data_IF_327319540115
#
_entry.id   IF_327319540115
#
_cell.length_a   1.000
_cell.length_b   1.000
_cell.length_c   1.000
_cell.angle_alpha   90.00
_cell.angle_beta   90.00
_cell.angle_gamma   90.00
#
_symmetry.space_group_name_H-M   'P 1'
#
loop_
_entity.id
_entity.type
_entity.pdbx_description
1 polymer ?
#
# COMPACT_ATOMS: atom_id res chain seq x y z
N UNK A 1 8.84 18.27 13.85
CA UNK A 1 7.03 17.80 13.75
C UNK A 1 7.09 16.33 12.66
N UNK A 2 6.56 15.58 13.38
CA UNK A 2 6.42 13.80 12.38
C UNK A 2 5.26 14.11 11.57
N UNK A 3 5.70 13.93 10.41
CA UNK A 3 4.56 13.62 8.94
C UNK A 3 4.31 12.50 8.86
N UNK A 4 3.15 11.99 8.56
CA UNK A 4 2.19 11.03 8.44
C UNK A 4 1.45 11.26 6.74
N UNK A 5 2.12 10.07 6.25
CA UNK A 5 1.78 9.73 4.48
C UNK A 5 0.46 8.52 4.26
N UNK A 6 -0.23 8.83 3.31
CA UNK A 6 -0.73 7.59 2.90
C UNK A 6 0.37 7.63 1.39
N UNK A 7 0.41 6.20 1.40
CA UNK A 7 0.71 5.45 0.06
C UNK A 7 -0.60 4.66 -0.63
N UNK A 8 -1.14 5.04 -1.99
CA UNK A 8 -2.09 4.48 -2.19
C UNK A 8 -1.70 4.06 -3.77
N UNK A 9 -1.63 2.53 -4.08
CA UNK A 9 -1.47 2.01 -5.14
C UNK A 9 -2.74 1.17 -5.91
N UNK A 10 -2.51 1.19 -6.93
CA UNK A 10 -3.76 0.86 -7.83
C UNK A 10 -3.39 0.01 -8.81
N UNK A 11 -3.79 -1.30 -9.14
CA UNK A 11 -2.85 -2.35 -10.02
C UNK A 11 -3.51 -3.97 -10.66
N UNK A 12 -3.12 -3.83 -11.59
CA UNK A 12 -4.20 -5.38 -12.55
C UNK A 12 -3.23 -6.50 -12.04
N UNK A 13 -3.46 -7.62 -11.68
CA UNK A 13 -3.06 -8.85 -11.78
C UNK A 13 -2.74 -9.24 -13.16
N UNK A 14 -1.70 -9.88 -14.25
CA UNK A 14 -1.65 -9.75 -15.59
C UNK A 14 -2.60 -10.57 -16.37
N UNK A 15 -2.68 -12.18 -15.21
CA UNK A 15 -3.53 -12.86 -15.53
C UNK A 15 -5.34 -12.64 -15.41
N UNK A 16 -5.41 -11.93 -14.60
CA UNK A 16 -7.24 -11.64 -13.80
C UNK A 16 -7.79 -10.66 -14.37
N UNK A 17 -7.30 -9.62 -14.79
CA UNK A 17 -7.64 -8.18 -15.56
C UNK A 17 -8.24 -7.90 -14.51
N UNK A 18 -8.68 -7.84 -13.36
CA UNK A 18 -9.29 -7.06 -11.79
C UNK A 18 -8.36 -5.88 -11.69
N UNK A 19 -8.99 -5.38 -11.18
CA UNK A 19 -8.30 -3.61 -10.47
C UNK A 19 -8.31 -3.48 -9.49
N UNK A 20 -7.01 -3.98 -8.67
CA UNK A 20 -6.81 -3.90 -6.96
C UNK A 20 -6.37 -2.80 -6.43
N UNK A 21 -6.61 -2.50 -5.37
CA UNK A 21 -6.15 -0.77 -4.95
C UNK A 21 -5.64 -1.09 -3.34
N UNK A 22 -4.80 -0.82 -2.68
CA UNK A 22 -4.45 -0.91 -1.79
C UNK A 22 -3.42 0.18 -1.00
N UNK A 23 -3.84 0.76 0.19
CA UNK A 23 -3.24 2.24 0.90
C UNK A 23 -2.15 1.23 2.07
N UNK A 24 -1.45 1.98 2.51
CA UNK A 24 -0.51 1.50 3.38
C UNK A 24 -0.01 2.96 3.85
N UNK A 25 -0.04 3.38 5.68
CA UNK A 25 0.06 3.89 6.08
C UNK A 25 1.40 4.17 7.05
N UNK A 26 2.44 5.53 6.60
CA UNK A 26 3.55 5.38 7.28
C UNK A 26 3.80 7.08 7.89
N UNK A 27 4.63 6.56 9.64
CA UNK A 27 5.38 8.22 9.55
C UNK A 27 6.54 8.11 8.81
N UNK A 28 6.83 9.74 8.38
CA UNK A 28 8.26 9.89 8.03
C UNK A 28 8.68 10.83 8.40
N UNK A 29 10.04 11.47 8.16
CA UNK A 29 10.89 11.88 8.80
C UNK A 29 10.55 13.46 7.73
N UNK A 30 10.88 14.24 8.91
CA UNK A 30 10.59 15.59 8.27
C UNK A 30 11.66 15.86 6.72
N UNK A 31 12.64 14.88 6.69
CA UNK A 31 14.05 14.66 5.98
C UNK A 31 13.89 13.83 4.70
N UNK A 32 12.50 13.61 4.82
CA UNK A 32 11.79 12.21 3.70
C UNK A 32 10.92 13.22 2.79
N UNK A 33 11.70 13.42 1.18
CA UNK A 33 10.30 14.31 0.65
C UNK A 33 9.56 12.84 0.10
N UNK A 34 8.16 13.43 -0.04
CA UNK A 34 6.79 12.62 -0.68
C UNK A 34 7.31 12.06 -2.06
N UNK A 35 8.15 13.16 -3.10
CA UNK A 35 8.43 12.86 -4.34
C UNK A 35 9.72 11.43 -4.08
N UNK A 36 10.16 11.30 -3.23
CA UNK A 36 11.13 10.63 -3.18
C UNK A 36 10.50 9.42 -2.53
N UNK A 37 9.92 9.50 -1.53
CA UNK A 37 9.08 8.17 -1.34
C UNK A 37 7.91 7.62 -2.23
N UNK A 38 7.49 8.46 -3.31
CA UNK A 38 6.79 8.02 -4.13
C UNK A 38 8.15 7.45 -5.41
N UNK A 39 8.95 7.79 -5.82
CA UNK A 39 10.03 7.26 -6.66
C UNK A 39 10.74 6.09 -6.03
N UNK A 40 10.56 5.66 -4.88
CA UNK A 40 11.08 4.34 -3.94
C UNK A 40 9.76 3.49 -4.26
N UNK A 41 8.60 3.81 -4.21
CA UNK A 41 7.87 2.97 -3.94
C UNK A 41 7.61 2.33 -4.96
N UNK A 42 7.49 3.12 -6.41
CA UNK A 42 7.32 3.41 -7.96
C UNK A 42 8.65 2.02 -8.23
N UNK A 43 10.11 2.43 -8.03
CA UNK A 43 10.76 1.48 -8.07
C UNK A 43 10.67 -0.07 -7.62
N UNK A 44 10.16 0.37 -6.20
CA UNK A 44 9.73 -1.28 -5.92
C UNK A 44 8.86 -1.96 -6.17
N UNK A 45 7.99 -1.13 -7.01
CA UNK A 45 6.70 -1.81 -7.46
C UNK A 45 7.46 -2.33 -8.68
N UNK A 46 7.52 -1.72 -9.36
CA UNK A 46 9.00 -2.08 -10.98
C UNK A 46 9.60 -3.39 -10.99
N UNK A 47 10.59 -3.36 -9.82
CA UNK A 47 11.57 -4.40 -9.58
C UNK A 47 10.79 -5.41 -8.82
N UNK A 48 10.29 -5.66 -8.30
CA UNK A 48 9.57 -6.73 -7.17
C UNK A 48 7.96 -7.32 -8.33
N UNK A 49 7.51 -6.80 -8.64
CA UNK A 49 6.04 -7.03 -8.96
C UNK A 49 5.71 -6.74 -10.62
N UNK A 50 6.93 -6.05 -11.48
CA UNK A 50 6.34 -5.76 -12.43
C UNK A 50 6.33 -7.30 -13.20
N UNK A 51 6.28 -8.38 -13.26
CA UNK A 51 6.54 -9.54 -14.23
C UNK A 51 5.07 -10.40 -13.69
N UNK A 52 4.17 -9.96 -12.69
CA UNK A 52 2.73 -10.31 -12.14
C UNK A 52 1.48 -9.33 -11.98
N UNK A 53 2.30 -7.92 -12.09
CA UNK A 53 0.98 -6.86 -12.42
C UNK A 53 1.67 -6.18 -12.93
N UNK A 54 0.19 -5.05 -13.43
CA UNK A 54 0.17 -3.60 -14.09
C UNK A 54 0.01 -2.54 -13.06
N UNK A 55 1.11 -1.77 -12.88
CA UNK A 55 1.02 -0.69 -12.05
C UNK A 55 -0.27 0.30 -13.03
N UNK A 56 -1.02 0.55 -12.40
CA UNK A 56 -2.73 1.37 -12.66
C UNK A 56 -1.78 3.03 -12.67
N UNK A 57 -1.74 3.16 -10.70
CA UNK A 57 -1.67 4.59 -10.18
C UNK A 57 -1.06 4.42 -9.51
N UNK A 58 -0.09 5.16 -8.79
CA UNK A 58 0.64 5.96 -7.21
C UNK A 58 0.64 6.83 -7.23
N UNK A 59 0.06 7.30 -5.70
CA UNK A 59 -0.01 8.40 -4.73
C UNK A 59 0.43 8.04 -3.51
N UNK A 60 1.06 9.37 -3.41
CA UNK A 60 1.37 9.57 -1.95
C UNK A 60 1.39 10.87 -1.47
N UNK A 61 0.62 10.88 -0.55
CA UNK A 61 0.08 12.08 -0.30
C UNK A 61 0.28 12.36 1.40
N UNK A 62 0.42 13.71 1.97
CA UNK A 62 0.55 14.18 3.41
C UNK A 62 -0.82 13.65 3.95
N UNK A 63 -1.13 13.51 5.24
CA UNK A 63 -2.35 12.84 6.10
C UNK A 63 -1.69 13.55 7.09
N UNK A 64 -3.42 13.92 7.83
CA UNK A 64 -2.90 14.34 9.57
C UNK A 64 -3.18 13.08 10.23
N UNK A 65 -2.32 13.25 11.72
CA UNK A 65 -2.16 12.36 12.63
C UNK A 65 -3.42 11.57 12.80
N UNK A 66 -4.51 11.93 12.86
CA UNK A 66 -5.77 10.88 12.91
C UNK A 66 -6.14 10.25 11.90
N UNK A 67 -5.70 10.39 10.63
CA UNK A 67 -6.16 9.87 9.36
C UNK A 67 -5.21 8.76 9.43
N UNK A 68 -3.78 9.18 9.58
CA UNK A 68 -3.07 8.06 9.62
C UNK A 68 -2.90 7.07 11.11
N UNK A 69 -3.75 7.28 11.86
CA UNK A 69 -3.92 6.20 13.17
C UNK A 69 -5.54 5.60 12.62
N UNK A 70 -6.31 5.86 11.67
CA UNK A 70 -7.37 5.28 11.33
C UNK A 70 -7.26 4.65 10.57
N UNK A 71 -6.16 4.73 9.52
CA UNK A 71 -5.90 3.85 8.11
C UNK A 71 -4.93 3.08 8.54
N UNK A 72 -3.67 3.10 10.06
CA UNK A 72 -3.40 2.15 10.38
C UNK A 72 -4.18 0.93 11.02
N UNK A 73 -5.52 1.39 11.34
CA UNK A 73 -6.26 0.42 12.27
C UNK A 73 -7.43 -0.41 11.04
N UNK A 74 -7.58 0.41 10.24
CA UNK A 74 -8.18 -0.41 9.12
C UNK A 74 -7.40 -1.08 8.21
N UNK A 75 -5.87 -1.10 7.93
CA UNK A 75 -4.89 -1.79 7.10
C UNK A 75 -4.65 -3.06 7.99
N UNK A 76 -4.39 -2.84 9.29
CA UNK A 76 -4.55 -3.94 10.26
C UNK A 76 -5.44 -5.23 10.61
N UNK A 77 -6.82 -4.31 10.58
CA UNK A 77 -8.13 -5.34 10.33
C UNK A 77 -8.35 -5.71 8.69
N UNK A 78 -7.82 -5.70 8.07
CA UNK A 78 -7.69 -5.96 6.61
C UNK A 78 -6.90 -7.17 6.30
N UNK A 79 -5.71 -6.80 6.68
CA UNK A 79 -4.44 -7.66 6.72
C UNK A 79 -5.08 -9.15 7.52
N UNK A 80 -5.83 -8.85 8.56
CA UNK A 80 -6.13 -9.69 9.79
C UNK A 80 -7.35 -10.73 8.52
N UNK A 81 -7.74 -10.16 8.28
CA UNK A 81 -9.00 -10.64 7.83
C UNK A 81 -8.47 -11.35 5.77
N UNK A 82 -7.76 -10.61 5.41
CA UNK A 82 -6.79 -11.77 3.90
C UNK A 82 -5.90 -13.26 5.33
N UNK A 83 -5.23 -12.80 5.91
CA UNK A 83 -4.42 -14.12 6.87
C UNK A 83 -5.50 -15.14 7.43
N UNK A 84 -6.44 -14.74 7.75
CA UNK A 84 -8.13 -15.89 8.55
C UNK A 84 -8.40 -16.64 6.62
N UNK A 85 -8.59 -15.92 5.68
CA UNK A 85 -8.91 -16.45 4.73
C UNK A 85 -8.06 -17.56 3.80
N UNK A 86 -6.50 -17.34 3.72
CA UNK A 86 -5.59 -17.57 3.74
C UNK A 86 -5.60 -19.14 4.39
N UNK A 87 -5.62 -18.97 5.92
CA UNK A 87 -5.48 -20.38 6.82
C UNK A 87 -6.78 -21.33 6.45
N UNK A 88 -7.62 -20.65 6.31
CA UNK A 88 -9.15 -21.41 6.34
C UNK A 88 -8.94 -22.23 4.40
N UNK A 89 -8.44 -21.82 3.85
CA UNK A 89 -7.99 -22.28 2.31
C UNK A 89 -7.13 -23.01 2.27
N UNK A 90 -5.96 -23.19 3.37
CA UNK A 90 -5.07 -24.21 3.66
C UNK A 90 -5.37 -25.64 4.39
N UNK A 91 -6.72 -25.31 5.13
CA UNK A 91 -7.29 -26.48 6.40
C UNK A 91 -8.44 -27.26 5.33
N UNK A 92 -8.53 -26.62 3.88
CA UNK A 92 -9.15 -27.63 3.04
C UNK A 92 -8.65 -28.39 1.59
#
# INVERSE_FOLDING_TARGET
>A
MNKYIKIAIVYKFKAEGEIYKQAHYREVTPEEDIQRVKIDVLHMFSELFDKLTYLVDISVTEVSQMEYQAGRVEEDAELRFLQQIALDDCVS
#
